data_IF_606755468348
#
_entry.id   IF_606755468348
#
_cell.length_a   1.000
_cell.length_b   1.000
_cell.length_c   1.000
_cell.angle_alpha   90.00
_cell.angle_beta   90.00
_cell.angle_gamma   90.00
#
_symmetry.space_group_name_H-M   'P 1'
#
loop_
_entity.id
_entity.type
_entity.pdbx_description
1 polymer ?
#
# COMPACT_ATOMS: atom_id res chain seq x y z
N UNK A 1 12.25 6.05 6.56
CA UNK A 1 12.93 5.59 5.43
C UNK A 1 13.88 6.41 4.66
N UNK A 2 13.16 7.44 4.17
CA UNK A 2 13.84 9.07 3.24
C UNK A 2 15.07 9.45 4.40
N UNK A 3 14.69 10.28 5.79
CA UNK A 3 16.17 10.55 6.94
C UNK A 3 17.45 9.58 6.67
N UNK A 4 17.44 8.15 6.97
CA UNK A 4 18.07 7.48 6.77
C UNK A 4 18.97 7.23 5.66
N UNK A 5 18.28 7.02 4.87
CA UNK A 5 19.01 6.80 3.01
C UNK A 5 19.68 7.99 3.09
N UNK A 6 19.32 9.48 3.14
CA UNK A 6 19.58 10.51 2.81
C UNK A 6 20.86 10.97 3.97
N UNK A 7 20.94 10.18 5.07
CA UNK A 7 22.38 10.24 5.81
C UNK A 7 22.84 9.48 5.64
N UNK A 8 22.84 7.89 4.98
CA UNK A 8 23.77 7.08 4.33
C UNK A 8 24.40 7.69 3.71
N UNK A 9 23.67 8.29 2.81
CA UNK A 9 24.38 8.69 1.17
C UNK A 9 24.93 9.96 1.87
N UNK A 10 24.70 11.10 2.73
CA UNK A 10 25.98 11.94 3.29
C UNK A 10 27.32 11.58 3.35
N UNK A 11 26.84 10.85 4.80
CA UNK A 11 28.04 9.80 4.81
C UNK A 11 28.66 9.56 4.36
N UNK A 12 28.46 8.59 3.11
CA UNK A 12 29.35 7.74 2.19
C UNK A 12 30.33 9.10 1.23
N UNK A 13 29.36 10.16 0.97
CA UNK A 13 30.18 11.35 0.73
C UNK A 13 31.47 12.08 1.18
N UNK A 14 31.00 12.28 2.69
CA UNK A 14 31.63 12.86 3.68
C UNK A 14 32.73 12.20 4.26
N UNK A 15 32.61 11.10 4.10
CA UNK A 15 33.61 10.23 5.11
C UNK A 15 33.75 10.64 6.49
N UNK A 16 34.74 9.60 7.27
CA UNK A 16 35.03 9.88 8.43
C UNK A 16 36.32 11.28 8.99
N UNK A 17 35.57 11.47 9.83
CA UNK A 17 35.37 11.71 10.71
C UNK A 17 33.85 12.37 10.28
N UNK A 18 33.54 13.45 9.68
CA UNK A 18 32.43 14.35 9.64
C UNK A 18 30.99 13.27 9.37
N UNK A 19 31.17 12.18 8.73
CA UNK A 19 29.98 11.46 8.42
C UNK A 19 28.84 11.07 9.99
N UNK A 20 30.08 11.08 10.88
CA UNK A 20 28.73 11.13 12.39
C UNK A 20 28.18 11.98 12.37
N UNK A 21 27.98 12.80 12.02
CA UNK A 21 27.21 14.15 11.85
C UNK A 21 25.68 14.07 11.28
N UNK A 22 25.75 13.75 10.01
CA UNK A 22 23.86 13.28 9.35
C UNK A 22 23.83 11.83 10.25
N UNK A 23 24.72 10.79 10.64
CA UNK A 23 24.43 9.49 11.19
C UNK A 23 23.46 9.76 12.49
N UNK A 24 24.79 10.81 13.36
CA UNK A 24 24.18 10.89 14.00
C UNK A 24 22.14 11.67 14.68
N UNK A 25 22.43 12.55 13.32
CA UNK A 25 20.72 13.41 13.20
C UNK A 25 20.28 11.99 13.09
N UNK A 26 20.47 11.41 11.99
CA UNK A 26 18.97 10.37 11.23
C UNK A 26 18.69 9.00 12.54
N UNK A 27 19.79 9.00 13.74
CA UNK A 27 19.66 8.38 14.86
C UNK A 27 18.28 8.76 15.40
N UNK A 28 18.91 10.03 16.05
CA UNK A 28 17.85 10.91 17.00
C UNK A 28 16.43 11.28 16.09
N UNK A 29 16.21 11.59 15.12
CA UNK A 29 15.17 11.23 14.40
C UNK A 29 14.58 10.09 14.25
N UNK A 30 14.94 8.98 14.36
CA UNK A 30 14.51 7.71 14.24
C UNK A 30 13.88 7.44 16.09
N UNK A 31 14.97 7.53 16.64
CA UNK A 31 14.51 7.15 18.28
C UNK A 31 13.36 8.02 18.59
N UNK A 32 13.54 9.39 18.07
CA UNK A 32 11.82 10.11 18.60
C UNK A 32 10.50 10.12 17.79
N UNK A 33 10.73 9.71 16.09
CA UNK A 33 9.71 9.68 15.43
C UNK A 33 8.81 8.64 15.83
N UNK A 34 7.00 8.48 15.75
CA UNK A 34 6.34 7.67 15.70
C UNK A 34 6.59 6.31 15.31
N UNK A 35 6.20 5.36 15.96
CA UNK A 35 6.32 3.93 15.99
C UNK A 35 5.62 3.40 15.59
N UNK A 36 6.04 2.40 14.49
CA UNK A 36 4.72 1.74 14.20
C UNK A 36 5.12 0.93 12.76
N UNK A 37 4.86 -0.56 13.26
CA UNK A 37 5.56 -1.83 12.62
C UNK A 37 4.29 -2.32 11.50
N UNK A 38 3.52 -1.71 11.34
CA UNK A 38 1.62 -1.80 10.77
C UNK A 38 2.11 -2.55 9.87
N UNK A 39 3.11 -1.59 8.61
CA UNK A 39 3.04 -2.23 7.20
C UNK A 39 3.87 -3.06 7.03
N UNK A 40 5.03 -3.30 7.87
CA UNK A 40 5.96 -4.50 7.81
C UNK A 40 4.75 -5.90 8.34
N UNK A 41 4.06 -5.79 9.15
CA UNK A 41 3.49 -6.87 9.83
C UNK A 41 2.40 -7.49 8.35
N UNK A 42 1.51 -6.19 7.98
CA UNK A 42 0.63 -6.53 6.72
C UNK A 42 1.79 -7.36 5.68
N UNK A 43 3.24 -6.74 5.19
CA UNK A 43 3.19 -7.56 4.39
C UNK A 43 3.47 -8.90 4.38
N UNK A 44 3.97 -9.02 5.57
CA UNK A 44 4.46 -10.84 5.81
C UNK A 44 3.48 -11.34 6.34
N UNK A 45 1.97 -10.77 6.68
CA UNK A 45 0.73 -11.60 6.57
C UNK A 45 0.36 -12.08 5.33
N UNK A 46 0.85 -11.24 4.48
CA UNK A 46 0.09 -11.55 2.89
C UNK A 46 1.36 -12.52 2.20
N UNK A 47 1.92 -12.24 2.07
CA UNK A 47 3.48 -13.41 2.07
C UNK A 47 3.18 -14.41 2.60
N UNK A 48 2.77 -14.75 4.02
CA UNK A 48 2.24 -15.98 4.40
C UNK A 48 1.23 -16.70 3.59
N UNK A 49 -0.01 -15.59 3.75
CA UNK A 49 -1.24 -16.13 2.64
C UNK A 49 -0.71 -16.97 1.42
N UNK A 50 -0.08 -16.17 0.45
CA UNK A 50 0.70 -16.49 -0.74
C UNK A 50 1.33 -18.08 -0.90
N UNK A 51 2.00 -18.46 0.27
CA UNK A 51 2.83 -19.65 0.71
C UNK A 51 1.88 -20.21 1.26
N UNK A 52 1.01 -20.36 2.22
CA UNK A 52 -0.12 -21.42 2.70
C UNK A 52 -1.35 -21.26 2.31
N UNK A 53 -2.40 -20.59 1.61
CA UNK A 53 -3.86 -20.63 0.92
C UNK A 53 -3.43 -20.72 -0.30
N UNK A 54 -4.36 -21.30 -1.21
CA UNK A 54 -5.05 -20.82 -2.55
C UNK A 54 -5.57 -19.07 -2.75
N UNK A 55 -4.99 -17.88 -3.36
CA UNK A 55 -5.09 -17.11 -3.19
C UNK A 55 -5.74 -16.78 -3.94
N UNK A 56 -6.12 -17.53 -5.29
CA UNK A 56 -6.86 -17.52 -6.55
C UNK A 56 -6.04 -16.17 -7.56
N UNK A 57 -6.88 -16.46 -8.92
CA UNK A 57 -6.03 -15.67 -9.75
C UNK A 57 -6.32 -14.35 -9.89
N UNK A 58 -5.96 -13.28 -10.34
CA UNK A 58 -6.56 -11.96 -10.98
C UNK A 58 -7.81 -11.86 -11.39
N UNK A 59 -8.63 -10.82 -10.70
CA UNK A 59 -9.70 -10.67 -11.32
C UNK A 59 -10.02 -10.26 -12.47
N UNK A 60 -10.92 -10.64 -12.99
CA UNK A 60 -10.59 -10.39 -14.72
C UNK A 60 -11.03 -8.86 -15.59
N UNK A 61 -11.15 -7.92 -14.64
CA UNK A 61 -11.48 -6.01 -14.75
C UNK A 61 -10.13 -5.71 -14.62
N UNK A 62 -8.91 -6.59 -13.92
CA UNK A 62 -7.69 -6.19 -13.63
C UNK A 62 -6.68 -6.45 -14.23
N UNK A 63 -6.66 -7.87 -15.56
CA UNK A 63 -6.06 -8.06 -15.99
C UNK A 63 -5.62 -7.41 -17.52
N UNK A 64 -4.55 -7.37 -18.08
CA UNK A 64 -4.14 -6.58 -19.03
C UNK A 64 -4.83 -6.55 -20.33
N UNK A 65 -5.56 -5.72 -20.97
CA UNK A 65 -5.86 -5.52 -22.81
C UNK A 65 -5.77 -5.85 -23.37
N UNK A 66 -4.06 -5.27 -23.41
CA UNK A 66 -2.92 -5.08 -24.19
C UNK A 66 -2.33 -6.20 -25.42
N UNK A 67 -2.83 -7.26 -24.74
CA UNK A 67 -2.04 -8.63 -25.75
C UNK A 67 -3.25 -9.38 -26.83
N UNK A 68 -3.05 -9.71 -27.81
CA UNK A 68 -3.20 -10.39 -28.91
C UNK A 68 -4.42 -11.55 -28.24
N UNK A 69 -5.57 -11.44 -28.17
CA UNK A 69 -6.31 -12.08 -27.75
C UNK A 69 -7.25 -11.58 -26.37
N UNK A 70 -7.01 -10.55 -25.98
CA UNK A 70 -7.97 -9.96 -24.74
C UNK A 70 -9.68 -9.37 -25.17
N UNK A 71 -9.57 -8.79 -26.11
CA UNK A 71 -10.92 -8.67 -26.70
C UNK A 71 -11.56 -9.88 -26.27
N UNK A 72 -11.14 -10.42 -27.24
CA UNK A 72 -12.02 -12.07 -27.24
C UNK A 72 -12.27 -13.04 -25.75
N UNK A 73 -11.27 -12.58 -25.28
CA UNK A 73 -11.77 -13.31 -23.97
C UNK A 73 -12.38 -12.11 -22.64
N UNK A 74 -12.52 -10.76 -23.01
CA UNK A 74 -13.05 -10.00 -22.14
C UNK A 74 -12.67 -9.59 -20.66
N UNK A 75 -10.90 -9.41 -21.54
CA UNK A 75 -10.08 -8.60 -20.18
C UNK A 75 -10.16 -7.42 -20.52
N UNK A 76 -10.10 -6.91 -19.04
CA UNK A 76 -10.19 -5.29 -19.31
C UNK A 76 -11.35 -4.55 -19.52
N UNK A 77 -11.99 -4.94 -20.08
CA UNK A 77 -13.22 -4.03 -20.72
C UNK A 77 -14.15 -3.85 -19.42
N UNK A 78 -14.22 -4.57 -18.50
CA UNK A 78 -15.18 -3.83 -17.15
C UNK A 78 -13.85 -3.34 -15.84
N UNK A 79 -13.15 -2.57 -16.39
CA UNK A 79 -11.85 -1.99 -15.63
C UNK A 79 -12.71 -0.73 -15.08
N UNK A 80 -12.74 -0.08 -13.97
CA UNK A 80 -13.71 1.44 -13.71
C UNK A 80 -12.52 1.82 -13.34
N UNK A 81 -11.84 2.91 -14.47
CA UNK A 81 -10.79 3.96 -14.14
C UNK A 81 -10.76 5.50 -13.25
N UNK A 82 -10.10 4.96 -12.22
CA UNK A 82 -10.38 5.66 -10.80
C UNK A 82 -10.61 7.36 -11.23
N UNK A 83 -9.99 7.66 -12.18
CA UNK A 83 -9.65 9.21 -12.05
C UNK A 83 -11.40 9.59 -13.05
N UNK A 84 -11.95 8.85 -13.38
CA UNK A 84 -13.13 9.26 -14.34
C UNK A 84 -14.36 9.63 -12.97
N UNK A 85 -14.40 9.38 -11.50
CA UNK A 85 -15.03 8.97 -10.71
C UNK A 85 -14.70 10.18 -9.42
N UNK A 86 -16.20 10.74 -8.82
CA UNK A 86 -15.41 11.87 -8.19
C UNK A 86 -14.51 10.99 -6.87
N UNK A 87 -13.92 12.72 -6.67
CA UNK A 87 -12.72 11.96 -5.20
C UNK A 87 -11.34 11.17 -6.27
N UNK A 88 -11.55 10.88 -7.21
CA UNK A 88 -10.63 10.18 -8.17
C UNK A 88 -10.80 8.64 -7.72
N UNK A 89 -11.88 8.31 -6.65
CA UNK A 89 -12.48 7.04 -6.04
C UNK A 89 -13.19 6.13 -6.92
N UNK A 90 -13.33 4.70 -6.96
CA UNK A 90 -14.84 4.42 -6.94
C UNK A 90 -14.13 2.43 -6.44
N UNK A 91 -15.78 2.20 -5.99
CA UNK A 91 -16.05 0.93 -5.52
C UNK A 91 -16.00 -0.31 -6.59
N UNK A 92 -14.45 -0.76 -6.40
CA UNK A 92 -14.24 -1.72 -7.22
C UNK A 92 -13.75 -3.04 -6.57
N UNK A 93 -13.32 -4.61 -6.87
CA UNK A 93 -12.96 -5.60 -5.93
C UNK A 93 -11.30 -5.41 -6.79
N UNK A 94 -10.54 -5.56 -5.78
CA UNK A 94 -9.21 -5.81 -6.19
C UNK A 94 -8.58 -6.71 -5.93
N UNK A 95 -8.93 -7.49 -4.54
CA UNK A 95 -8.24 -8.66 -4.49
C UNK A 95 -9.35 -9.92 -5.09
N UNK A 96 -8.72 -11.24 -5.19
CA UNK A 96 -9.08 -12.20 -5.57
C UNK A 96 -10.56 -12.53 -4.89
N UNK A 97 -11.16 -12.87 -5.97
CA UNK A 97 -12.66 -13.65 -5.36
C UNK A 97 -12.64 -14.42 -3.99
N UNK A 98 -10.98 -15.21 -3.52
CA UNK A 98 -10.94 -16.08 -3.05
C UNK A 98 -10.39 -15.02 -1.64
N UNK A 99 -9.66 -14.06 -1.53
CA UNK A 99 -9.14 -12.73 -0.66
C UNK A 99 -10.10 -11.78 -0.11
N UNK A 100 -11.63 -11.48 -0.96
CA UNK A 100 -12.22 -10.48 -1.10
C UNK A 100 -11.96 -9.65 0.28
N UNK A 101 -12.79 -10.58 1.20
CA UNK A 101 -12.69 -9.78 3.10
C UNK A 101 -11.78 -9.80 3.48
N UNK A 102 -10.15 -9.94 2.82
CA UNK A 102 -8.91 -9.76 3.75
C UNK A 102 -8.78 -8.75 3.69
N UNK A 103 -8.33 -7.77 4.97
CA UNK A 103 -7.41 -7.19 5.33
C UNK A 103 -6.24 -7.06 5.84
N UNK A 104 -5.15 -6.41 5.06
CA UNK A 104 -3.54 -7.02 5.74
C UNK A 104 -3.11 -5.38 6.72
N UNK A 105 -3.53 -4.63 6.12
CA UNK A 105 -2.90 -3.90 6.96
C UNK A 105 -4.18 -2.94 7.60
N UNK A 106 -3.51 -2.96 9.10
CA UNK A 106 -4.58 -2.58 10.08
C UNK A 106 -3.38 -1.17 10.73
N UNK A 107 -3.47 0.35 10.36
CA UNK A 107 -3.07 1.31 10.79
C UNK A 107 -3.17 1.83 12.47
N UNK A 108 -2.15 2.35 13.02
CA UNK A 108 -1.95 2.41 14.29
C UNK A 108 -2.78 4.02 14.35
N UNK A 109 -2.51 4.43 15.21
CA UNK A 109 -3.00 5.68 15.68
C UNK A 109 -1.60 6.95 15.63
N UNK A 110 -0.31 6.20 15.69
CA UNK A 110 0.30 7.23 15.90
C UNK A 110 0.75 7.57 14.48
N UNK A 111 1.26 9.32 15.17
CA UNK A 111 1.89 10.21 13.82
C UNK A 111 0.88 10.09 12.68
N UNK A 112 1.29 9.66 11.29
CA UNK A 112 0.75 9.79 9.95
C UNK A 112 -0.15 8.87 10.25
N UNK A 113 -0.32 7.61 10.23
CA UNK A 113 -1.53 6.53 10.21
C UNK A 113 -2.37 6.92 11.19
N UNK A 114 -2.77 8.00 11.98
CA UNK A 114 -4.13 8.29 12.45
C UNK A 114 -4.50 9.12 11.01
N UNK A 115 -3.95 10.08 10.06
CA UNK A 115 -4.98 10.38 8.88
C UNK A 115 -5.22 9.25 8.07
N UNK A 116 -4.00 8.50 7.92
CA UNK A 116 -4.27 6.86 7.01
C UNK A 116 -5.83 6.43 7.62
N UNK A 117 -5.93 6.58 8.47
CA UNK A 117 -7.18 5.34 9.15
C UNK A 117 -8.53 6.24 9.16
N UNK A 118 -8.50 7.32 9.15
CA UNK A 118 -9.54 8.10 8.93
C UNK A 118 -9.78 8.16 7.32
N UNK A 119 -8.91 8.39 6.16
CA UNK A 119 -8.85 8.29 4.83
C UNK A 119 -9.40 7.05 4.76
N UNK A 120 -9.00 5.80 5.31
CA UNK A 120 -9.29 4.26 4.51
C UNK A 120 -10.62 4.28 5.21
N UNK A 121 -11.42 4.46 6.37
CA UNK A 121 -12.67 4.71 6.91
C UNK A 121 -13.54 5.19 5.94
N UNK A 122 -12.83 6.70 5.78
CA UNK A 122 -13.59 7.59 4.43
C UNK A 122 -14.06 6.65 2.98
N UNK A 123 -12.67 6.26 2.62
CA UNK A 123 -12.90 4.87 1.38
C UNK A 123 -14.05 3.98 1.48
N UNK A 124 -13.74 3.28 2.89
CA UNK A 124 -14.75 2.23 3.24
C UNK A 124 -16.08 2.61 2.94
N UNK A 125 -16.44 3.67 3.48
CA UNK A 125 -17.84 3.92 3.75
C UNK A 125 -18.27 4.60 2.43
N UNK A 126 -17.53 4.89 1.62
CA UNK A 126 -17.86 5.80 0.05
C UNK A 126 -18.09 3.89 -0.36
N UNK A 127 -17.42 3.12 -0.06
CA UNK A 127 -17.07 1.61 -1.11
C UNK A 127 -18.91 0.69 -0.74
N UNK A 128 -19.80 1.10 0.17
CA UNK A 128 -20.58 0.50 0.54
C UNK A 128 -21.84 1.11 -0.38
N UNK A 129 -22.22 -0.39 -0.73
CA UNK A 129 -23.87 -0.39 -1.41
C UNK A 129 -24.53 0.93 -0.63
N UNK A 130 -25.43 1.49 -1.45
CA UNK A 130 -26.47 2.40 -0.87
C UNK A 130 -27.55 1.32 -0.92
N UNK A 131 -28.09 1.21 0.42
CA UNK A 131 -29.09 0.15 0.67
C UNK A 131 -30.31 1.24 0.15
N UNK A 132 -31.01 0.62 -0.49
CA UNK A 132 -32.30 1.24 -1.64
C UNK A 132 -33.37 0.06 -1.06
#
# INVERSE_FOLDING_TARGET
MVVAVAAADAARHLGLPEARIPLAQAVIYIATAPKSNAAYAAIDAALADIKIKDCGQVPRHLRDAHYHGAKELGHGNEYLYPHNYENNHVAQQYLPDRLSDTTYYHPTHNGKEREIFSQMNRLKQQSRPLNY
#
